data_IF_698303131764
#
_entry.id   IF_698303131764
#
_cell.length_a   1.000
_cell.length_b   1.000
_cell.length_c   1.000
_cell.angle_alpha   90.00
_cell.angle_beta   90.00
_cell.angle_gamma   90.00
#
_symmetry.space_group_name_H-M   'P 1'
#
loop_
_entity.id
_entity.type
_entity.pdbx_description
1 polymer ?
#
# COMPACT_ATOMS: atom_id res chain seq x y z
N UNK A 1 48.85 23.03 -15.60
CA UNK A 1 47.66 24.23 -14.78
C UNK A 1 46.66 24.52 -15.66
N UNK A 2 45.73 24.09 -15.30
CA UNK A 2 43.78 24.44 -15.95
C UNK A 2 43.54 25.83 -15.82
N UNK A 3 43.05 26.58 -16.36
CA UNK A 3 42.86 28.24 -16.24
C UNK A 3 41.38 27.95 -15.55
N UNK A 4 41.76 29.01 -15.20
CA UNK A 4 40.02 29.23 -14.00
C UNK A 4 38.57 29.43 -14.87
N UNK A 5 37.53 28.77 -15.22
CA UNK A 5 36.33 29.53 -15.27
C UNK A 5 35.77 29.92 -14.99
N UNK A 6 35.78 31.37 -15.18
CA UNK A 6 35.02 32.67 -14.61
C UNK A 6 33.55 32.30 -15.40
N UNK A 7 32.41 32.55 -14.76
CA UNK A 7 31.06 32.66 -14.98
C UNK A 7 30.31 31.94 -14.84
N UNK A 8 30.06 31.49 -13.28
CA UNK A 8 28.91 30.81 -12.54
C UNK A 8 27.97 32.17 -12.75
N UNK A 9 27.52 31.95 -13.40
CA UNK A 9 25.48 32.69 -13.44
C UNK A 9 24.89 32.48 -12.18
N UNK A 10 24.65 33.50 -11.92
CA UNK A 10 23.76 33.48 -10.24
C UNK A 10 22.40 33.41 -11.10
N UNK A 11 21.93 32.58 -11.60
CA UNK A 11 20.22 32.32 -11.44
C UNK A 11 20.11 32.80 -10.19
N UNK A 12 19.61 34.15 -9.97
CA UNK A 12 18.62 34.31 -8.79
C UNK A 12 17.43 33.94 -8.95
N UNK A 13 16.78 33.24 -8.06
CA UNK A 13 15.94 32.58 -7.76
C UNK A 13 14.90 33.61 -7.42
N UNK A 14 14.58 34.60 -8.39
CA UNK A 14 13.48 35.32 -8.58
C UNK A 14 12.32 34.86 -7.59
N UNK A 15 12.29 34.81 -6.18
CA UNK A 15 10.90 34.85 -5.37
C UNK A 15 9.75 34.16 -5.55
N UNK A 16 9.85 32.99 -6.25
CA UNK A 16 8.33 32.27 -5.38
C UNK A 16 7.88 32.53 -4.59
N UNK A 17 6.93 33.86 -4.89
CA UNK A 17 5.38 33.92 -3.75
C UNK A 17 5.09 32.54 -3.32
N UNK A 18 4.97 32.59 -2.18
CA UNK A 18 4.39 31.54 -1.66
C UNK A 18 3.12 31.89 -1.50
N UNK A 19 2.34 31.23 -2.71
CA UNK A 19 1.12 31.18 -3.10
C UNK A 19 0.60 30.14 -2.38
N UNK A 20 0.20 30.40 -1.01
CA UNK A 20 -0.83 29.42 -0.52
C UNK A 20 -1.88 30.01 -0.91
N UNK A 21 -2.46 29.06 -1.59
CA UNK A 21 -3.90 29.03 -1.63
C UNK A 21 -5.13 28.90 -0.43
N UNK A 22 -5.81 30.35 -0.58
CA UNK A 22 -6.46 30.88 0.58
C UNK A 22 -7.54 29.68 0.67
N UNK A 23 -6.91 28.65 1.59
CA UNK A 23 -8.14 27.67 1.99
C UNK A 23 -9.06 28.20 2.68
N UNK A 24 -10.17 28.62 2.31
CA UNK A 24 -11.33 29.42 2.57
C UNK A 24 -11.90 27.63 3.30
N UNK A 25 -11.85 28.43 4.96
CA UNK A 25 -12.37 26.89 5.95
C UNK A 25 -14.03 26.50 5.16
N UNK A 26 -13.89 25.90 4.73
CA UNK A 26 -15.15 25.01 4.37
C UNK A 26 -15.04 24.09 5.14
N UNK A 27 -15.63 23.80 6.35
CA UNK A 27 -15.44 22.34 7.19
C UNK A 27 -16.74 22.06 6.26
N UNK A 28 -16.17 20.38 6.60
CA UNK A 28 -16.91 18.94 6.47
C UNK A 28 -16.93 18.41 4.83
N UNK A 29 -16.26 18.35 3.96
CA UNK A 29 -16.20 17.69 2.77
C UNK A 29 -14.70 16.69 2.98
N UNK A 30 -15.06 15.40 3.32
CA UNK A 30 -13.66 14.79 3.15
C UNK A 30 -13.04 15.28 1.41
N UNK A 31 -11.79 14.96 1.61
CA UNK A 31 -10.98 14.87 0.39
C UNK A 31 -11.10 14.27 -0.50
N UNK A 32 -11.27 14.41 -2.11
CA UNK A 32 -11.81 12.85 -2.72
C UNK A 32 -10.43 12.26 -2.37
N UNK A 33 -10.33 11.22 -2.58
CA UNK A 33 -9.19 10.11 -2.71
C UNK A 33 -9.64 10.33 -4.13
N UNK A 34 -7.75 10.40 -4.80
CA UNK A 34 -7.92 9.84 -6.51
C UNK A 34 -8.40 8.53 -6.71
N UNK A 35 -8.46 7.42 -6.09
CA UNK A 35 -8.65 6.41 -5.98
C UNK A 35 -9.81 5.64 -5.95
N UNK A 36 -10.69 6.60 -4.66
CA UNK A 36 -12.05 6.63 -4.56
C UNK A 36 -13.07 7.61 -5.01
N UNK A 37 -12.33 8.27 -6.60
CA UNK A 37 -13.35 9.13 -7.21
C UNK A 37 -14.14 9.61 -6.83
N UNK A 38 -15.07 10.56 -6.77
CA UNK A 38 -16.26 11.73 -6.40
C UNK A 38 -16.43 12.06 -7.97
N UNK A 39 -15.65 11.92 -8.56
CA UNK A 39 -15.79 12.79 -10.30
C UNK A 39 -15.89 11.11 -11.28
N UNK A 40 -15.87 9.48 -10.99
CA UNK A 40 -16.54 9.09 -11.75
C UNK A 40 -15.46 8.66 -12.94
N UNK A 41 -14.15 9.20 -13.03
CA UNK A 41 -12.83 8.50 -13.88
C UNK A 41 -12.64 7.63 -13.76
N UNK A 42 -12.70 6.66 -12.73
CA UNK A 42 -11.97 5.33 -12.41
C UNK A 42 -13.10 4.14 -12.33
N UNK A 43 -14.51 4.68 -11.59
CA UNK A 43 -15.74 3.98 -10.80
C UNK A 43 -17.02 4.65 -11.53
N UNK A 44 -17.53 3.28 -12.21
CA UNK A 44 -19.03 3.67 -12.41
C UNK A 44 -19.85 3.50 -10.86
N UNK A 45 -19.72 4.41 -10.10
CA UNK A 45 -21.06 4.47 -9.12
C UNK A 45 -21.89 3.67 -8.74
N UNK A 46 -22.96 3.55 -10.31
CA UNK A 46 -24.30 2.66 -10.80
C UNK A 46 -23.83 1.17 -11.06
N UNK A 47 -22.30 0.48 -11.35
CA UNK A 47 -22.13 -0.55 -11.07
C UNK A 47 -21.49 -1.06 -9.59
N UNK A 48 -21.44 -0.43 -8.81
CA UNK A 48 -20.91 -0.45 -7.82
C UNK A 48 -22.00 -1.88 -6.86
N UNK A 49 -21.81 -2.93 -6.75
CA UNK A 49 -22.51 -4.17 -6.18
C UNK A 49 -21.17 -4.47 -4.88
N UNK A 50 -21.31 -3.76 -3.58
CA UNK A 50 -20.77 -4.03 -2.69
C UNK A 50 -20.96 -5.77 -2.28
N UNK A 51 -19.92 -6.44 -1.47
CA UNK A 51 -20.04 -7.58 -1.19
C UNK A 51 -20.81 -7.24 0.11
N UNK A 52 -21.47 -8.26 0.47
CA UNK A 52 -22.39 -8.81 1.81
C UNK A 52 -22.20 -8.15 2.65
N UNK A 53 -22.50 -7.26 4.17
CA UNK A 53 -21.82 -7.15 4.84
C UNK A 53 -21.32 -8.63 6.04
N UNK A 54 -22.03 -9.35 5.73
CA UNK A 54 -21.91 -10.47 6.27
C UNK A 54 -20.63 -11.66 5.70
N UNK A 55 -20.37 -10.90 4.36
CA UNK A 55 -19.29 -11.80 4.10
C UNK A 55 -17.72 -11.57 4.62
N UNK A 56 -17.27 -12.66 4.76
CA UNK A 56 -15.51 -12.60 5.74
C UNK A 56 -14.66 -12.19 4.71
N UNK A 57 -13.99 -10.81 4.32
CA UNK A 57 -12.95 -10.35 3.94
C UNK A 57 -11.66 -11.12 4.24
N UNK A 58 -11.04 -11.35 3.18
CA UNK A 58 -9.82 -11.72 3.37
C UNK A 58 -8.77 -10.97 2.84
N UNK A 59 -7.61 -10.92 3.61
CA UNK A 59 -6.65 -10.11 3.13
C UNK A 59 -5.32 -11.05 2.82
N UNK A 60 -4.29 -10.68 2.09
CA UNK A 60 -3.07 -11.08 1.99
C UNK A 60 -2.04 -10.05 2.26
N UNK A 61 -1.19 -9.98 3.22
CA UNK A 61 -0.37 -9.35 3.95
C UNK A 61 0.82 -9.32 2.83
N UNK A 62 1.52 -8.87 2.19
CA UNK A 62 2.52 -8.67 0.95
C UNK A 62 3.38 -7.87 0.94
N UNK A 63 4.65 -8.22 1.11
CA UNK A 63 6.00 -7.33 0.89
C UNK A 63 7.47 -7.73 0.89
N UNK A 64 8.17 -7.23 0.95
CA UNK A 64 9.50 -7.67 0.70
C UNK A 64 10.85 -7.81 2.28
N UNK A 65 11.29 -8.50 2.24
CA UNK A 65 11.62 -9.13 3.37
C UNK A 65 12.77 -7.52 4.28
N UNK A 66 12.31 -7.48 5.65
CA UNK A 66 12.21 -6.56 6.75
C UNK A 66 11.77 -4.97 6.03
N UNK A 67 10.11 -4.75 5.11
CA UNK A 67 9.65 -3.43 5.10
C UNK A 67 9.24 -3.21 6.13
N UNK A 68 9.04 -4.19 7.43
CA UNK A 68 8.26 -3.69 8.51
C UNK A 68 7.08 -4.99 8.29
N UNK A 69 6.89 -5.79 7.72
CA UNK A 69 5.22 -6.53 7.56
C UNK A 69 5.12 -7.58 8.98
N UNK A 70 5.92 -7.85 9.66
CA UNK A 70 5.68 -8.77 11.05
C UNK A 70 5.03 -7.37 12.05
N UNK A 71 6.12 -6.20 12.05
CA UNK A 71 5.22 -5.48 12.85
C UNK A 71 3.89 -4.84 12.78
N UNK A 72 3.86 -4.44 11.34
CA UNK A 72 2.23 -3.85 10.88
C UNK A 72 1.43 -5.10 11.24
N UNK A 73 1.35 -6.63 10.89
CA UNK A 73 0.88 -7.61 10.54
C UNK A 73 0.18 -7.88 12.74
N UNK A 74 0.99 -7.66 13.17
CA UNK A 74 1.22 -7.39 15.13
C UNK A 74 0.38 -6.18 14.93
N UNK A 75 0.37 -4.80 14.34
CA UNK A 75 -0.47 -4.13 14.95
C UNK A 75 -1.80 -4.06 14.40
N UNK A 76 -2.17 -4.84 13.08
CA UNK A 76 -3.23 -4.80 12.44
C UNK A 76 -4.15 -6.04 13.55
N UNK A 77 -3.47 -7.63 13.98
CA UNK A 77 -4.36 -8.21 14.69
C UNK A 77 -4.15 -8.26 16.10
N UNK A 78 -2.93 -8.22 17.01
CA UNK A 78 -2.95 -7.97 18.31
C UNK A 78 -2.45 -9.06 18.71
N UNK A 79 -3.27 -9.73 19.55
CA UNK A 79 -2.74 -10.61 20.40
C UNK A 79 -3.35 -12.06 19.42
N UNK A 80 -5.11 -11.98 19.00
CA UNK A 80 -5.48 -12.83 18.26
C UNK A 80 -4.81 -12.94 16.48
N UNK A 81 -3.76 -14.26 16.89
CA UNK A 81 -3.24 -14.75 16.00
C UNK A 81 -2.98 -16.20 15.81
N UNK A 82 -3.46 -16.68 14.88
CA UNK A 82 -3.46 -18.34 14.58
C UNK A 82 -1.95 -18.92 13.80
N UNK A 83 -1.13 -19.18 14.57
CA UNK A 83 0.30 -19.68 13.73
C UNK A 83 0.10 -21.05 13.29
N UNK A 84 0.67 -21.55 12.07
CA UNK A 84 0.71 -22.80 11.16
C UNK A 84 2.03 -22.36 10.63
N UNK A 85 1.57 -23.49 9.76
CA UNK A 85 2.69 -23.90 8.24
C UNK A 85 1.69 -23.76 7.44
N UNK A 86 1.75 -23.12 6.13
CA UNK A 86 1.40 -23.26 4.83
C UNK A 86 1.18 -24.90 4.24
N UNK A 87 0.53 -25.41 3.67
CA UNK A 87 -0.10 -27.07 3.32
C UNK A 87 1.59 -27.44 2.66
N UNK A 88 1.77 -28.47 2.73
CA UNK A 88 3.15 -29.70 2.42
C UNK A 88 4.17 -28.95 2.42
N UNK A 89 4.61 -27.36 3.19
CA UNK A 89 6.03 -27.28 3.36
C UNK A 89 6.11 -26.14 4.39
N UNK A 90 7.31 -26.27 5.23
CA UNK A 90 8.00 -25.91 6.24
C UNK A 90 7.80 -24.22 6.24
N UNK A 91 6.94 -24.30 5.54
CA UNK A 91 7.25 -22.32 5.43
C UNK A 91 6.08 -21.78 6.51
N UNK A 92 6.28 -20.79 7.74
CA UNK A 92 5.54 -20.53 8.50
C UNK A 92 4.18 -19.61 7.95
N UNK A 93 3.01 -19.84 8.31
CA UNK A 93 1.71 -19.62 8.38
C UNK A 93 1.14 -18.48 9.77
N UNK A 94 0.92 -17.61 9.52
CA UNK A 94 0.00 -16.66 10.22
C UNK A 94 -1.26 -15.91 10.24
N UNK A 95 -2.18 -16.50 10.54
CA UNK A 95 -3.47 -15.66 10.23
C UNK A 95 -4.13 -15.41 11.34
N UNK A 96 -4.24 -13.61 11.51
CA UNK A 96 -5.58 -13.35 12.49
C UNK A 96 -6.62 -12.51 11.69
N UNK A 97 -7.39 -12.24 13.15
CA UNK A 97 -8.75 -10.76 12.78
C UNK A 97 -7.87 -9.62 12.94
N UNK A 98 -8.23 -8.49 11.97
CA UNK A 98 -7.91 -7.13 11.61
C UNK A 98 -9.36 -6.89 13.33
N UNK A 99 -8.12 -5.78 14.09
CA UNK A 99 -8.63 -5.13 15.57
C UNK A 99 -10.13 -4.04 14.71
N UNK A 100 -10.78 -4.24 15.51
CA UNK A 100 -12.27 -3.05 15.19
C UNK A 100 -13.02 -3.63 14.00
N UNK A 101 -12.94 -4.56 13.00
CA UNK A 101 -13.09 -5.34 11.93
C UNK A 101 -14.01 -6.54 11.92
N UNK A 102 -14.87 -6.52 12.49
CA UNK A 102 -16.12 -8.30 12.26
C UNK A 102 -15.39 -8.50 10.72
N UNK A 103 -15.84 -10.22 10.43
CA UNK A 103 -15.59 -11.00 9.40
C UNK A 103 -14.47 -10.31 9.09
N UNK A 104 -13.39 -9.71 9.34
CA UNK A 104 -12.17 -9.59 8.42
C UNK A 104 -11.00 -9.90 8.90
N UNK A 105 -9.97 -10.56 8.53
CA UNK A 105 -8.99 -11.91 8.40
C UNK A 105 -7.66 -11.03 7.68
N UNK A 106 -6.46 -11.60 8.09
CA UNK A 106 -5.40 -11.44 7.40
C UNK A 106 -4.31 -12.38 7.63
N UNK A 107 -3.47 -12.92 6.25
CA UNK A 107 -2.47 -14.02 6.35
C UNK A 107 -1.45 -13.20 6.12
N UNK A 108 -0.27 -13.29 6.69
CA UNK A 108 0.89 -12.74 7.05
C UNK A 108 1.54 -13.55 6.01
N UNK A 109 1.70 -13.38 5.12
CA UNK A 109 2.59 -14.14 3.39
C UNK A 109 4.14 -13.80 4.10
N UNK A 110 4.80 -14.56 3.43
CA UNK A 110 6.35 -14.60 3.70
C UNK A 110 6.86 -13.55 2.87
N UNK A 111 8.08 -12.94 3.09
CA UNK A 111 9.17 -11.73 2.59
C UNK A 111 9.43 -12.30 1.07
N UNK A 112 9.20 -11.43 0.70
CA UNK A 112 9.29 -11.82 -1.09
C UNK A 112 10.39 -10.93 -1.81
N UNK A 113 10.71 -10.75 -2.42
CA UNK A 113 11.30 -9.93 -3.70
C UNK A 113 10.43 -9.93 -4.75
N UNK A 114 9.93 -11.39 -5.33
CA UNK A 114 9.22 -11.48 -6.69
C UNK A 114 8.34 -12.70 -6.71
N UNK A 115 7.82 -12.60 -7.51
CA UNK A 115 6.31 -14.11 -7.98
C UNK A 115 7.01 -14.67 -8.58
N UNK A 116 8.41 -14.68 -8.52
CA UNK A 116 9.09 -15.65 -9.42
C UNK A 116 9.17 -16.98 -8.30
N UNK A 117 9.14 -18.36 -9.16
CA UNK A 117 8.58 -19.66 -8.20
C UNK A 117 10.35 -19.82 -8.13
N UNK A 118 11.60 -19.11 -7.43
CA UNK A 118 12.88 -20.04 -7.15
C UNK A 118 12.62 -20.27 -5.88
N UNK A 119 12.07 -19.70 -4.95
CA UNK A 119 12.09 -20.34 -3.41
C UNK A 119 10.90 -21.01 -2.95
N UNK A 120 10.91 -21.62 -1.65
CA UNK A 120 9.48 -21.93 -1.18
C UNK A 120 8.79 -21.10 -0.99
N UNK A 121 9.35 -19.75 -0.10
CA UNK A 121 8.60 -18.87 -0.11
C UNK A 121 7.81 -17.92 -1.33
N UNK A 122 8.08 -18.11 -2.18
CA UNK A 122 7.90 -17.63 -3.94
C UNK A 122 6.71 -18.37 -4.04
N UNK A 123 6.88 -19.73 -4.12
CA UNK A 123 6.08 -20.69 -4.13
C UNK A 123 4.48 -20.55 -3.57
N UNK A 124 4.94 -20.43 -2.06
CA UNK A 124 4.14 -20.09 -1.39
C UNK A 124 3.24 -19.04 -1.59
N UNK A 125 3.68 -17.89 -1.66
CA UNK A 125 3.10 -17.15 -1.63
C UNK A 125 2.17 -16.46 -3.04
N UNK A 126 2.90 -17.19 -4.16
CA UNK A 126 1.96 -17.39 -5.52
C UNK A 126 0.96 -17.93 -5.66
N UNK A 127 0.64 -19.41 -4.67
CA UNK A 127 0.12 -20.29 -4.57
C UNK A 127 -1.09 -19.96 -3.77
N UNK A 128 -1.24 -19.23 -2.71
CA UNK A 128 -1.91 -18.51 -1.91
C UNK A 128 -2.72 -17.33 -2.70
N UNK A 129 -2.38 -16.15 -3.58
CA UNK A 129 -2.85 -15.64 -4.07
C UNK A 129 -3.77 -15.96 -5.30
N UNK A 130 -3.00 -16.92 -5.70
CA UNK A 130 -3.94 -17.96 -6.61
C UNK A 130 -4.90 -18.79 -6.85
N UNK A 131 -5.03 -19.41 -5.13
CA UNK A 131 -6.04 -20.48 -5.16
C UNK A 131 -6.75 -20.42 -3.73
N UNK A 132 -6.35 -19.46 -2.72
CA UNK A 132 -6.95 -19.31 -1.90
C UNK A 132 -7.72 -17.86 -2.31
N UNK A 133 -7.75 -17.05 -3.18
CA UNK A 133 -8.24 -16.27 -4.15
C UNK A 133 -8.53 -15.06 -2.90
N UNK A 134 -7.96 -14.14 -2.01
CA UNK A 134 -7.78 -13.64 -1.18
C UNK A 134 -8.87 -11.70 -1.54
N UNK A 135 -9.42 -11.89 -1.05
CA UNK A 135 -10.69 -10.55 -1.31
C UNK A 135 -9.91 -9.28 -1.55
N UNK A 136 -8.75 -9.17 -1.13
CA UNK A 136 -7.81 -7.67 -1.01
C UNK A 136 -5.97 -7.74 -0.49
N UNK A 137 -5.51 -7.33 -1.23
CA UNK A 137 -3.91 -7.46 -0.80
C UNK A 137 -3.56 -5.67 0.08
N UNK A 138 -3.05 -6.00 1.10
CA UNK A 138 -2.18 -4.81 1.44
C UNK A 138 -0.71 -5.21 1.51
N UNK A 139 -0.04 -4.51 0.39
CA UNK A 139 1.36 -4.28 -0.02
C UNK A 139 1.95 -3.35 0.77
N UNK A 140 2.78 -3.81 1.74
CA UNK A 140 3.42 -3.12 2.55
C UNK A 140 5.00 -3.18 1.90
N UNK A 141 5.42 -1.27 1.73
CA UNK A 141 6.23 -0.87 0.97
C UNK A 141 7.35 -0.05 1.79
N UNK A 142 8.49 -0.63 1.64
CA UNK A 142 9.28 0.30 2.52
C UNK A 142 9.97 1.49 2.29
N UNK A 143 9.54 2.43 2.79
CA UNK A 143 9.65 4.07 1.85
C UNK A 143 10.80 4.56 1.59
N UNK A 144 12.00 4.31 2.88
CA UNK A 144 13.48 4.44 2.73
C UNK A 144 13.77 3.45 1.37
N UNK A 145 13.29 2.93 0.40
CA UNK A 145 14.15 1.76 0.04
C UNK A 145 12.79 1.36 -1.77
N UNK A 146 12.02 2.54 -1.98
CA UNK A 146 10.95 2.28 -2.53
C UNK A 146 11.01 1.84 -3.68
N UNK A 147 12.27 1.93 -4.46
CA UNK A 147 12.06 1.32 -6.27
C UNK A 147 12.65 -0.36 -6.11
N UNK A 148 13.46 -0.77 -5.08
CA UNK A 148 13.53 -2.09 -4.56
C UNK A 148 12.30 -2.99 -4.63
N UNK A 149 11.42 -2.28 -3.60
CA UNK A 149 10.15 -2.76 -3.59
C UNK A 149 8.84 -2.63 -4.10
N UNK A 150 8.86 -1.68 -5.33
CA UNK A 150 7.94 -1.22 -5.95
C UNK A 150 8.25 -2.67 -7.32
N UNK A 151 8.98 -2.92 -7.97
CA UNK A 151 9.21 -4.13 -8.36
C UNK A 151 7.97 -5.63 -8.05
N UNK A 152 8.00 -5.96 -6.86
CA UNK A 152 6.76 -6.62 -6.07
C UNK A 152 5.17 -6.42 -6.24
N UNK A 153 5.41 -4.97 -6.34
CA UNK A 153 4.36 -4.37 -6.18
C UNK A 153 3.33 -4.30 -7.61
N UNK A 154 4.39 -3.90 -8.35
CA UNK A 154 3.90 -4.42 -9.89
C UNK A 154 3.80 -5.38 -10.31
N UNK A 155 4.29 -6.77 -9.75
CA UNK A 155 3.76 -8.00 -10.27
C UNK A 155 2.13 -8.15 -9.36
N UNK A 156 2.46 -7.94 -8.01
CA UNK A 156 0.99 -7.71 -7.60
C UNK A 156 0.06 -7.68 -7.75
N UNK A 157 0.14 -6.50 -8.99
CA UNK A 157 -0.89 -5.28 -9.38
C UNK A 157 -1.91 -6.33 -10.78
N UNK A 158 -0.83 -7.02 -11.56
CA UNK A 158 -0.87 -8.00 -12.43
C UNK A 158 -1.90 -9.03 -11.82
N UNK A 159 -2.06 -9.70 -10.82
CA UNK A 159 -3.11 -10.12 -10.21
C UNK A 159 -4.47 -9.92 -10.20
N UNK A 160 -4.74 -8.50 -10.32
CA UNK A 160 -6.08 -8.28 -10.91
C UNK A 160 -6.79 -8.45 -9.18
N UNK A 161 -6.36 -8.21 -8.05
CA UNK A 161 -6.96 -8.16 -7.04
C UNK A 161 -7.36 -7.43 -5.70
N UNK A 162 -7.82 -6.76 -5.63
CA UNK A 162 -8.15 -5.33 -5.09
C UNK A 162 -6.52 -5.68 -3.92
N UNK A 163 -6.40 -4.06 -4.23
CA UNK A 163 -4.94 -3.70 -3.14
C UNK A 163 -4.90 -2.55 -2.84
N UNK A 164 -4.24 -2.46 -1.62
CA UNK A 164 -3.86 -1.05 -1.22
C UNK A 164 -2.51 -1.45 -0.78
N UNK A 165 -1.55 -0.05 -0.88
CA UNK A 165 -0.40 0.10 -1.09
C UNK A 165 -0.34 0.60 0.74
N UNK A 166 0.58 -0.04 1.53
CA UNK A 166 1.26 0.67 3.16
C UNK A 166 2.75 1.21 2.87
N UNK A 167 2.66 2.39 3.10
CA UNK A 167 4.32 3.10 2.70
C UNK A 167 4.43 3.77 4.24
N UNK A 168 5.55 2.39 4.65
CA UNK A 168 5.85 2.19 5.85
C UNK A 168 7.35 3.08 5.86
N UNK A 169 7.48 3.14 6.80
CA UNK A 169 8.53 3.78 7.75
C UNK A 169 8.90 5.72 7.45
N UNK A 170 7.50 5.88 6.83
CA UNK A 170 7.45 7.73 6.47
C UNK A 170 7.93 8.21 7.89
N UNK A 171 8.05 8.13 9.15
CA UNK A 171 8.88 8.31 10.10
C UNK A 171 10.28 8.64 9.96
N UNK A 172 11.08 7.63 9.21
CA UNK A 172 12.49 7.74 8.72
C UNK A 172 12.66 8.33 8.17
N UNK A 173 11.57 9.00 6.87
CA UNK A 173 11.80 9.56 5.71
C UNK A 173 11.72 10.83 6.33
N UNK A 174 10.96 11.36 6.81
CA UNK A 174 10.78 12.88 7.52
C UNK A 174 11.61 12.93 8.34
N UNK A 175 12.47 12.46 8.95
CA UNK A 175 13.50 12.69 10.42
C UNK A 175 14.90 12.11 9.11
N UNK A 176 14.85 11.68 7.96
CA UNK A 176 16.06 12.47 7.31
C UNK A 176 15.37 13.56 6.46
N UNK A 177 14.53 14.47 6.62
CA UNK A 177 14.46 15.30 5.78
C UNK A 177 13.85 14.87 4.44
N UNK A 178 13.38 13.86 4.32
CA UNK A 178 12.74 13.62 2.73
C UNK A 178 11.55 13.87 2.95
N UNK A 179 10.72 13.83 2.04
CA UNK A 179 9.04 13.98 1.31
C UNK A 179 8.82 12.91 0.41
N UNK A 180 7.45 12.08 0.56
CA UNK A 180 7.25 11.73 -0.65
C UNK A 180 5.79 12.02 -0.92
N UNK A 181 5.61 12.09 -2.90
CA UNK A 181 4.61 12.76 -2.77
C UNK A 181 3.60 11.41 -3.12
N UNK A 182 2.36 11.13 -2.57
CA UNK A 182 2.03 10.02 -1.80
C UNK A 182 0.75 10.24 -3.14
N UNK A 183 0.65 11.40 -2.87
CA UNK A 183 -1.15 11.98 -3.80
C UNK A 183 -0.53 11.35 -5.41
N UNK A 184 0.74 11.91 -6.03
CA UNK A 184 0.90 11.57 -7.45
C UNK A 184 1.37 9.67 -7.10
N UNK A 185 1.92 8.92 -6.21
CA UNK A 185 2.21 7.70 -6.10
C UNK A 185 1.04 7.14 -6.84
N UNK A 186 -0.55 7.39 -6.10
CA UNK A 186 -1.94 6.98 -6.16
C UNK A 186 -2.66 7.06 -7.65
N UNK A 187 -2.03 8.40 -8.15
CA UNK A 187 -2.35 8.57 -9.59
C UNK A 187 -1.88 7.57 -10.53
N UNK A 188 -0.14 6.91 -10.25
CA UNK A 188 0.54 6.53 -10.86
C UNK A 188 0.36 5.17 -11.01
N UNK A 189 0.00 4.81 -9.75
CA UNK A 189 -0.19 3.40 -9.47
C UNK A 189 -1.74 2.94 -10.04
N UNK A 190 -2.53 3.73 -9.86
CA UNK A 190 -4.27 3.35 -9.76
C UNK A 190 -4.44 3.00 -8.10
N UNK A 191 -4.05 2.68 -7.44
CA UNK A 191 -4.30 1.81 -6.13
C UNK A 191 -4.09 2.72 -4.74
N UNK A 192 -4.93 2.97 -3.81
CA UNK A 192 -4.49 3.56 -2.55
C UNK A 192 -3.33 3.60 -1.85
N UNK A 193 -3.04 4.71 -1.84
CA UNK A 193 -1.50 4.13 -0.76
C UNK A 193 -1.65 5.32 0.38
N UNK A 194 -1.12 4.60 1.84
CA UNK A 194 -1.31 5.08 3.01
C UNK A 194 -0.04 4.93 3.34
N UNK A 195 0.45 6.29 3.95
CA UNK A 195 1.49 6.49 4.45
C UNK A 195 1.52 6.22 6.01
N UNK A 196 2.08 5.27 6.54
CA UNK A 196 2.01 4.54 7.64
C UNK A 196 3.90 4.92 8.43
N UNK A 197 4.01 4.25 9.92
CA UNK A 197 4.48 3.79 10.88
C UNK A 197 4.16 3.25 11.38
N UNK A 198 4.12 1.53 11.38
CA UNK A 198 4.09 0.42 11.75
C UNK A 198 5.14 0.33 12.90
N UNK A 199 5.85 0.69 13.50
CA UNK A 199 6.70 0.82 14.68
C UNK A 199 6.30 2.07 16.06
N UNK A 200 5.48 3.08 15.01
CA UNK A 200 4.86 4.17 15.99
C UNK A 200 3.73 3.79 15.92
N UNK A 201 2.99 3.29 15.63
CA UNK A 201 1.41 2.67 15.02
C UNK A 201 0.67 4.05 14.31
N UNK A 202 1.33 4.68 13.88
CA UNK A 202 0.51 5.94 12.84
C UNK A 202 0.16 5.83 11.26
N UNK A 203 -0.72 5.71 11.25
CA UNK A 203 -1.77 5.70 9.49
C UNK A 203 -2.97 4.44 10.06
N UNK A 204 -2.51 3.51 10.52
CA UNK A 204 -3.14 2.05 10.68
C UNK A 204 -4.36 2.17 10.63
N UNK A 205 -4.92 2.65 11.29
CA UNK A 205 -6.58 2.63 10.94
C UNK A 205 -6.94 3.14 9.36
N UNK A 206 -6.14 4.24 9.32
CA UNK A 206 -6.53 5.26 7.87
C UNK A 206 -5.95 3.35 7.29
N UNK A 207 -5.19 3.08 7.15
CA UNK A 207 -4.84 2.11 6.35
C UNK A 207 -5.64 0.77 6.04
N UNK A 208 -6.92 0.04 7.57
CA UNK A 208 -7.87 -0.71 7.07
C UNK A 208 -9.13 0.12 6.64
N UNK A 209 -9.10 1.43 6.68
CA UNK A 209 -10.01 2.01 6.25
C UNK A 209 -10.15 1.77 4.55
N UNK A 210 -9.21 2.02 3.89
CA UNK A 210 -9.07 1.73 2.98
C UNK A 210 -9.07 0.59 2.26
N UNK A 211 -8.06 -0.22 3.32
CA UNK A 211 -8.22 -1.86 2.83
C UNK A 211 -9.72 -2.38 2.64
N UNK A 212 -10.53 -1.91 3.57
CA UNK A 212 -12.04 -2.80 3.66
C UNK A 212 -12.33 -1.98 2.83
N UNK A 213 -12.70 -1.11 2.28
CA UNK A 213 -13.22 -0.47 1.22
C UNK A 213 -12.75 -1.10 -0.05
N UNK A 214 -11.61 -1.15 -0.30
CA UNK A 214 -11.42 -1.19 -1.86
C UNK A 214 -11.75 -3.32 -1.96
N UNK A 215 -11.78 -3.63 -0.77
CA UNK A 215 -11.90 -5.58 -0.86
C UNK A 215 -13.49 -5.20 -1.01
N UNK A 216 -14.26 -4.54 0.06
CA UNK A 216 -16.11 -4.47 -0.04
C UNK A 216 -16.59 -4.28 -1.36
N UNK A 217 -15.74 -3.40 -2.10
CA UNK A 217 -16.37 -2.98 -3.46
C UNK A 217 -15.49 -3.47 -4.48
N UNK A 218 -14.97 -4.07 -4.36
CA UNK A 218 -13.76 -5.25 -5.19
C UNK A 218 -13.03 -4.57 -6.61
N UNK A 219 -12.65 -3.20 -5.70
CA UNK A 219 -11.81 -2.33 -6.98
C UNK A 219 -10.89 -2.80 -7.16
N UNK A 220 -10.51 -2.53 -8.41
CA UNK A 220 -9.24 -3.71 -8.79
C UNK A 220 -8.09 -2.75 -9.43
N UNK A 221 -6.73 -3.29 -9.30
CA UNK A 221 -5.17 -2.26 -9.62
C UNK A 221 -6.25 -1.05 -10.91
N UNK A 222 -5.83 -0.04 -11.86
CA UNK A 222 -5.98 0.72 -12.21
C UNK A 222 -4.85 -0.38 -13.47
N UNK A 223 -5.33 -0.12 -14.87
CA UNK A 223 -4.36 -0.91 -15.39
C UNK A 223 -2.93 0.51 -16.29
N UNK A 224 -1.84 0.29 -15.39
CA UNK A 224 -1.07 0.97 -15.81
C UNK A 224 -0.48 1.00 -16.58
N UNK A 225 -0.48 1.61 -18.34
CA UNK A 225 0.01 1.96 -18.84
C UNK A 225 1.58 2.63 -19.32
N UNK A 226 2.23 2.20 -19.08
CA UNK A 226 3.89 1.98 -19.17
C UNK A 226 4.33 1.96 -20.75
N UNK A 227 4.06 3.47 -21.38
CA UNK A 227 4.27 3.66 -22.71
C UNK A 227 5.29 4.65 -22.42
#
# INVERSE_FOLDING_TARGET
AWPPTSDAEKIEIENVRDVRPETSRQMGKPIPHPGLGEEGKYHDKEKEDPLPDQEVLTFALAGNQNCGKTTLFNQLTGSNQHVGNFPGVTVDRKDGQIRGQENTLVTDLPGIYSMSPYSSEEVVTRNFLLEEHPKGIINIVDATNIERNLYLTMQLMELDIPMVLALNMMDEVRENGGSILVNQMEALLGIPVVPISAAKNEGIEELISHAVHVAKYQERPGRVDFC
#
